data_IF_307785225978
#
_entry.id   IF_307785225978
#
_cell.length_a   1.000
_cell.length_b   1.000
_cell.length_c   1.000
_cell.angle_alpha   90.00
_cell.angle_beta   90.00
_cell.angle_gamma   90.00
#
_symmetry.space_group_name_H-M   'P 1'
#
loop_
_entity.id
_entity.type
_entity.pdbx_description
1 polymer ?
2 non-polymer ?
3 non-polymer ?
4 water ?
#
# COMPACT_ATOMS: atom_id res chain seq x y z
N UNK A 1 9.66 16.07 -3.36
CA UNK A 1 8.48 16.41 -4.14
C UNK A 1 7.19 16.22 -3.36
N UNK A 2 6.11 16.81 -3.86
CA UNK A 2 4.77 16.39 -3.48
C UNK A 2 4.16 15.51 -4.56
N UNK A 3 3.71 14.33 -4.16
CA UNK A 3 3.15 13.36 -5.08
C UNK A 3 1.65 13.22 -4.87
N UNK A 4 0.91 13.45 -5.94
CA UNK A 4 -0.54 13.35 -5.96
C UNK A 4 -0.94 11.89 -5.96
N UNK A 5 -2.15 11.60 -5.50
CA UNK A 5 -2.66 10.23 -5.49
C UNK A 5 -3.83 10.04 -6.46
N UNK A 6 -4.00 10.99 -7.39
CA UNK A 6 -4.94 10.77 -8.48
C UNK A 6 -4.55 9.54 -9.28
N UNK A 7 -3.25 9.36 -9.49
CA UNK A 7 -2.72 8.18 -10.17
C UNK A 7 -1.89 7.33 -9.19
N UNK A 8 -1.55 6.12 -9.61
CA UNK A 8 -0.61 5.29 -8.83
C UNK A 8 0.71 6.03 -8.72
N UNK A 9 1.24 6.13 -7.49
CA UNK A 9 2.50 6.86 -7.27
C UNK A 9 3.72 6.02 -7.66
N UNK A 10 4.02 6.01 -8.95
CA UNK A 10 5.15 5.24 -9.48
C UNK A 10 6.40 6.11 -9.55
N UNK A 11 7.52 5.55 -9.13
CA UNK A 11 8.81 6.21 -9.24
C UNK A 11 9.85 5.28 -9.84
N UNK A 12 10.95 5.87 -10.28
CA UNK A 12 12.11 5.10 -10.71
C UNK A 12 13.05 4.85 -9.53
N UNK A 13 13.51 3.61 -9.40
CA UNK A 13 14.52 3.27 -8.43
C UNK A 13 15.76 2.72 -9.13
N UNK A 14 16.92 2.91 -8.51
CA UNK A 14 18.13 2.25 -8.94
C UNK A 14 18.59 1.26 -7.87
N UNK A 15 18.72 0.00 -8.28
CA UNK A 15 19.04 -1.07 -7.36
C UNK A 15 19.82 -2.17 -8.09
N UNK A 16 20.91 -2.60 -7.50
CA UNK A 16 21.74 -3.66 -8.07
C UNK A 16 22.20 -3.35 -9.48
N UNK A 17 22.44 -2.07 -9.75
CA UNK A 17 22.91 -1.64 -11.07
C UNK A 17 21.79 -1.47 -12.08
N UNK A 18 20.56 -1.75 -11.66
CA UNK A 18 19.42 -1.74 -12.58
C UNK A 18 18.46 -0.58 -12.28
N UNK A 19 17.80 -0.07 -13.31
CA UNK A 19 16.70 0.88 -13.14
C UNK A 19 15.37 0.13 -13.22
N UNK A 20 14.49 0.40 -12.26
CA UNK A 20 13.19 -0.26 -12.22
C UNK A 20 12.11 0.73 -11.83
N UNK A 21 10.88 0.45 -12.25
CA UNK A 21 9.73 1.23 -11.80
C UNK A 21 9.11 0.55 -10.59
N UNK A 22 8.72 1.34 -9.60
CA UNK A 22 8.14 0.80 -8.38
C UNK A 22 7.06 1.71 -7.82
N UNK A 23 6.18 1.11 -7.01
CA UNK A 23 5.02 1.79 -6.45
C UNK A 23 5.31 2.19 -5.00
N UNK A 24 5.15 3.47 -4.68
CA UNK A 24 5.30 3.93 -3.30
C UNK A 24 4.10 3.50 -2.47
N UNK A 25 4.31 2.58 -1.53
CA UNK A 25 3.21 1.79 -0.96
C UNK A 25 3.22 1.87 0.57
N UNK A 26 2.43 2.79 1.12
CA UNK A 26 2.38 2.99 2.57
C UNK A 26 1.70 1.83 3.28
N UNK A 27 1.00 1.00 2.53
CA UNK A 27 0.36 -0.19 3.08
C UNK A 27 1.28 -1.40 3.20
N UNK A 28 2.50 -1.28 2.66
CA UNK A 28 3.46 -2.39 2.68
C UNK A 28 4.49 -2.19 3.79
N UNK A 29 4.64 -3.18 4.68
CA UNK A 29 5.71 -3.15 5.68
C UNK A 29 7.08 -3.16 4.99
N UNK A 30 7.18 -3.98 3.94
CA UNK A 30 8.46 -4.35 3.34
C UNK A 30 8.49 -3.89 1.88
N UNK A 31 9.70 -3.79 1.34
CA UNK A 31 9.90 -3.56 -0.08
C UNK A 31 10.05 -4.88 -0.83
N UNK A 32 9.24 -5.06 -1.87
CA UNK A 32 9.21 -6.32 -2.62
C UNK A 32 9.34 -6.06 -4.11
N UNK A 33 10.29 -6.75 -4.72
CA UNK A 33 10.58 -6.57 -6.13
C UNK A 33 10.46 -7.90 -6.87
N UNK A 34 10.07 -7.81 -8.15
CA UNK A 34 10.05 -8.97 -9.03
C UNK A 34 11.42 -9.62 -9.11
N UNK A 35 11.46 -10.83 -9.64
CA UNK A 35 12.69 -11.62 -9.65
C UNK A 35 13.87 -10.85 -10.23
N UNK A 36 14.94 -10.83 -9.47
CA UNK A 36 16.18 -10.18 -9.87
C UNK A 36 17.30 -10.77 -9.03
N UNK A 37 18.54 -10.52 -9.45
CA UNK A 37 19.70 -10.97 -8.69
C UNK A 37 20.16 -9.87 -7.76
N UNK A 38 20.47 -10.24 -6.52
CA UNK A 38 21.16 -9.35 -5.60
C UNK A 38 22.33 -10.09 -4.92
N UNK A 39 23.35 -9.33 -4.50
CA UNK A 39 24.53 -9.93 -3.88
C UNK A 39 24.30 -10.28 -2.41
N UNK A 40 25.07 -11.23 -1.89
CA UNK A 40 25.17 -11.44 -0.46
C UNK A 40 24.15 -12.46 0.03
N UNK A 41 24.03 -12.56 1.35
CA UNK A 41 23.26 -13.61 1.99
C UNK A 41 21.77 -13.31 1.87
N UNK A 42 20.95 -14.36 1.92
CA UNK A 42 19.50 -14.21 1.95
C UNK A 42 18.84 -15.34 2.75
N UNK A 43 17.61 -15.11 3.18
CA UNK A 43 16.83 -16.15 3.83
C UNK A 43 15.39 -16.09 3.37
N UNK A 44 14.71 -17.25 3.32
CA UNK A 44 13.36 -17.31 2.80
C UNK A 44 12.36 -16.69 3.75
N UNK A 45 11.28 -16.16 3.19
CA UNK A 45 10.25 -15.47 3.94
C UNK A 45 8.93 -15.63 3.22
N UNK A 46 7.84 -15.76 3.98
CA UNK A 46 6.49 -15.67 3.42
C UNK A 46 5.89 -14.32 3.74
N UNK A 47 5.35 -13.66 2.73
CA UNK A 47 4.64 -12.43 2.95
C UNK A 47 3.24 -12.50 2.37
N UNK A 48 2.34 -11.78 3.02
CA UNK A 48 0.92 -11.95 2.80
C UNK A 48 0.23 -10.62 2.50
N UNK A 49 -0.91 -10.72 1.84
CA UNK A 49 -1.70 -9.55 1.51
C UNK A 49 -3.04 -10.04 1.04
N UNK A 50 -3.75 -9.23 0.26
CA UNK A 50 -4.98 -9.69 -0.35
C UNK A 50 -4.66 -10.80 -1.35
N UNK A 51 -5.37 -11.92 -1.20
CA UNK A 51 -5.16 -13.07 -2.07
C UNK A 51 -4.31 -14.17 -1.44
N UNK A 52 -3.59 -13.84 -0.38
CA UNK A 52 -2.82 -14.83 0.36
C UNK A 52 -1.34 -14.51 0.35
N UNK A 53 -0.50 -15.54 0.41
CA UNK A 53 0.93 -15.37 0.67
C UNK A 53 1.76 -15.77 -0.55
N UNK A 54 2.95 -15.19 -0.67
CA UNK A 54 3.97 -15.69 -1.59
C UNK A 54 5.31 -15.85 -0.86
N UNK A 55 6.14 -16.76 -1.37
CA UNK A 55 7.47 -16.96 -0.83
C UNK A 55 8.46 -16.05 -1.54
N UNK A 56 9.31 -15.38 -0.74
CA UNK A 56 10.29 -14.45 -1.28
C UNK A 56 11.66 -14.72 -0.65
N UNK A 57 12.70 -14.17 -1.26
CA UNK A 57 14.03 -14.17 -0.67
C UNK A 57 14.29 -12.81 -0.02
N UNK A 58 14.72 -12.84 1.23
CA UNK A 58 15.02 -11.62 1.97
C UNK A 58 16.50 -11.32 1.93
N UNK A 59 16.85 -10.17 1.34
CA UNK A 59 18.21 -9.64 1.35
C UNK A 59 18.27 -8.41 2.23
N UNK A 60 19.29 -8.34 3.09
CA UNK A 60 19.43 -7.22 4.01
C UNK A 60 20.56 -6.28 3.58
N UNK A 61 20.51 -5.04 4.06
CA UNK A 61 21.57 -4.06 3.82
C UNK A 61 21.85 -3.90 2.33
N UNK A 62 20.77 -3.68 1.56
CA UNK A 62 20.87 -3.41 0.13
C UNK A 62 20.76 -1.92 -0.16
N UNK A 63 21.73 -1.35 -0.88
CA UNK A 63 21.65 0.06 -1.25
C UNK A 63 20.65 0.30 -2.37
N UNK A 64 19.87 1.36 -2.25
CA UNK A 64 18.87 1.69 -3.24
C UNK A 64 18.78 3.20 -3.35
N UNK A 65 18.45 3.68 -4.54
CA UNK A 65 18.25 5.10 -4.75
C UNK A 65 16.86 5.34 -5.34
N UNK A 66 16.10 6.20 -4.66
CA UNK A 66 14.69 6.42 -4.97
C UNK A 66 14.45 7.91 -5.13
N UNK A 67 14.27 8.35 -6.39
CA UNK A 67 14.11 9.78 -6.66
C UNK A 67 15.33 10.57 -6.19
N UNK A 68 16.51 10.03 -6.40
CA UNK A 68 17.75 10.73 -6.06
C UNK A 68 18.06 10.66 -4.59
N UNK A 69 17.17 10.05 -3.82
CA UNK A 69 17.44 9.82 -2.40
C UNK A 69 18.02 8.43 -2.20
N UNK A 70 19.24 8.40 -1.66
CA UNK A 70 19.90 7.15 -1.31
C UNK A 70 19.42 6.61 0.04
N UNK A 71 19.22 5.31 0.09
CA UNK A 71 18.84 4.65 1.33
C UNK A 71 19.44 3.25 1.33
N UNK A 72 19.43 2.60 2.48
CA UNK A 72 19.80 1.21 2.57
C UNK A 72 18.81 0.45 3.44
N UNK A 73 18.46 -0.76 3.02
CA UNK A 73 17.52 -1.56 3.79
C UNK A 73 17.29 -2.93 3.21
N UNK A 74 16.27 -3.60 3.73
CA UNK A 74 15.94 -4.96 3.35
C UNK A 74 15.09 -4.94 2.09
N UNK A 75 15.44 -5.79 1.13
CA UNK A 75 14.66 -5.96 -0.09
C UNK A 75 14.25 -7.42 -0.25
N UNK A 76 12.95 -7.62 -0.44
CA UNK A 76 12.41 -8.94 -0.69
C UNK A 76 12.24 -9.16 -2.19
N UNK A 77 12.63 -10.34 -2.66
CA UNK A 77 12.57 -10.65 -4.07
C UNK A 77 11.74 -11.91 -4.31
N UNK A 78 10.75 -11.82 -5.18
CA UNK A 78 9.93 -12.98 -5.51
C UNK A 78 8.85 -12.67 -6.52
N UNK A 79 7.82 -13.52 -6.58
CA UNK A 79 6.78 -13.44 -7.61
C UNK A 79 5.67 -12.44 -7.25
N UNK A 80 6.05 -11.22 -6.91
CA UNK A 80 5.10 -10.16 -6.69
C UNK A 80 4.55 -9.65 -8.03
N UNK A 81 3.24 -9.35 -8.08
CA UNK A 81 2.69 -8.88 -9.35
C UNK A 81 3.15 -7.47 -9.71
N UNK A 82 3.66 -6.71 -8.72
CA UNK A 82 4.21 -5.40 -9.01
C UNK A 82 5.28 -5.00 -7.99
N UNK A 83 6.25 -4.22 -8.45
CA UNK A 83 7.33 -3.74 -7.61
C UNK A 83 6.79 -2.70 -6.61
N UNK A 84 7.00 -2.92 -5.33
CA UNK A 84 6.52 -1.98 -4.31
C UNK A 84 7.64 -1.55 -3.38
N UNK A 85 7.73 -0.25 -3.16
CA UNK A 85 8.55 0.30 -2.10
C UNK A 85 7.75 0.42 -0.81
N UNK A 86 8.18 -0.29 0.22
CA UNK A 86 7.46 -0.33 1.48
C UNK A 86 7.99 0.63 2.53
N UNK A 87 7.37 0.61 3.70
CA UNK A 87 7.67 1.62 4.72
C UNK A 87 9.13 1.57 5.14
N UNK A 88 9.74 0.39 5.10
CA UNK A 88 11.11 0.25 5.59
C UNK A 88 12.09 1.12 4.81
N UNK A 89 11.78 1.43 3.56
CA UNK A 89 12.59 2.36 2.78
C UNK A 89 11.98 3.76 2.64
N UNK A 90 10.65 3.83 2.65
CA UNK A 90 9.98 5.13 2.64
C UNK A 90 10.41 6.03 3.82
N UNK A 91 10.61 5.44 4.99
CA UNK A 91 11.06 6.20 6.15
C UNK A 91 12.40 6.88 5.88
N UNK A 92 13.27 6.18 5.16
CA UNK A 92 14.67 6.58 5.04
C UNK A 92 14.81 7.79 4.12
N UNK A 93 13.86 7.95 3.20
CA UNK A 93 13.86 9.11 2.33
C UNK A 93 12.94 10.21 2.84
N UNK A 94 12.44 10.04 4.05
CA UNK A 94 11.67 11.08 4.73
C UNK A 94 10.31 11.26 4.12
N UNK A 95 9.70 10.16 3.67
CA UNK A 95 8.38 10.20 3.07
C UNK A 95 7.27 10.22 4.13
N UNK A 96 6.34 11.15 3.99
CA UNK A 96 5.18 11.25 4.88
C UNK A 96 3.88 11.34 4.10
N UNK A 97 2.78 10.92 4.73
CA UNK A 97 1.44 11.24 4.28
C UNK A 97 0.98 12.56 4.88
N UNK A 98 0.32 13.37 4.06
CA UNK A 98 -0.16 14.67 4.52
C UNK A 98 -1.56 14.94 3.99
N UNK A 99 -2.43 15.42 4.88
CA UNK A 99 -3.75 15.90 4.49
C UNK A 99 -4.30 16.82 5.58
N UNK B 1 -3.22 16.26 9.15
CA UNK B 1 -2.03 15.81 9.89
C UNK B 1 -0.88 15.45 8.96
N UNK B 2 0.31 15.28 9.54
CA UNK B 2 1.42 14.65 8.84
C UNK B 2 1.77 13.33 9.52
N UNK B 3 1.73 12.24 8.74
CA UNK B 3 1.89 10.91 9.29
C UNK B 3 3.17 10.29 8.75
N UNK B 4 4.10 10.00 9.66
CA UNK B 4 5.33 9.31 9.30
C UNK B 4 5.08 7.81 9.24
N UNK B 5 6.06 7.06 8.76
CA UNK B 5 5.83 5.68 8.34
C UNK B 5 6.72 4.70 9.09
N UNK B 6 7.14 5.09 10.29
CA UNK B 6 7.94 4.21 11.14
C UNK B 6 7.07 3.09 11.71
N UNK B 7 5.78 3.38 11.86
CA UNK B 7 4.77 2.36 12.16
C UNK B 7 3.76 2.31 11.03
N UNK B 8 2.88 1.31 11.04
CA UNK B 8 1.76 1.28 10.11
C UNK B 8 0.88 2.50 10.28
N UNK B 9 0.49 3.14 9.16
CA UNK B 9 -0.36 4.33 9.23
C UNK B 9 -1.83 3.96 9.46
N UNK B 10 -2.12 3.45 10.66
CA UNK B 10 -3.47 3.08 11.05
C UNK B 10 -4.20 4.29 11.59
N UNK B 11 -5.42 4.48 11.10
CA UNK B 11 -6.27 5.55 11.58
C UNK B 11 -7.65 5.02 11.93
N UNK B 12 -8.43 5.83 12.61
CA UNK B 12 -9.81 5.47 12.91
C UNK B 12 -10.72 6.01 11.82
N UNK B 13 -11.59 5.15 11.30
CA UNK B 13 -12.62 5.56 10.36
C UNK B 13 -14.00 5.36 10.99
N UNK B 14 -15.00 6.02 10.44
CA UNK B 14 -16.37 5.76 10.86
C UNK B 14 -17.25 5.48 9.66
N UNK B 15 -17.95 4.35 9.71
CA UNK B 15 -18.82 3.97 8.61
C UNK B 15 -20.02 3.21 9.16
N UNK B 16 -21.21 3.63 8.73
CA UNK B 16 -22.45 3.09 9.26
C UNK B 16 -22.62 3.34 10.76
N UNK B 17 -22.05 4.45 11.22
CA UNK B 17 -22.13 4.83 12.63
C UNK B 17 -21.16 4.10 13.54
N UNK B 18 -20.31 3.24 12.98
CA UNK B 18 -19.39 2.46 13.80
C UNK B 18 -17.94 2.85 13.52
N UNK B 19 -17.12 2.85 14.58
CA UNK B 19 -15.69 3.10 14.45
C UNK B 19 -14.95 1.83 14.09
N UNK B 20 -13.98 1.96 13.18
CA UNK B 20 -13.07 0.88 12.84
C UNK B 20 -11.65 1.43 12.69
N UNK B 21 -10.65 0.55 12.72
CA UNK B 21 -9.28 0.92 12.37
C UNK B 21 -8.99 0.51 10.93
N UNK B 22 -8.31 1.40 10.21
CA UNK B 22 -7.96 1.09 8.83
C UNK B 22 -6.59 1.66 8.46
N UNK B 23 -5.99 1.08 7.44
CA UNK B 23 -4.63 1.38 7.03
C UNK B 23 -4.66 2.32 5.83
N UNK B 24 -3.99 3.45 5.93
CA UNK B 24 -3.87 4.37 4.79
C UNK B 24 -2.86 3.84 3.77
N UNK B 25 -3.36 3.39 2.62
CA UNK B 25 -2.60 2.52 1.73
C UNK B 25 -2.50 3.12 0.33
N UNK B 26 -1.39 3.78 0.05
CA UNK B 26 -1.22 4.45 -1.23
C UNK B 26 -0.99 3.45 -2.36
N UNK B 27 -0.65 2.22 -2.00
CA UNK B 27 -0.48 1.14 -2.97
C UNK B 27 -1.78 0.46 -3.39
N UNK B 28 -2.91 0.91 -2.84
CA UNK B 28 -4.21 0.35 -3.20
C UNK B 28 -5.02 1.33 -4.04
N UNK B 29 -5.51 0.88 -5.18
CA UNK B 29 -6.40 1.72 -5.98
C UNK B 29 -7.71 1.98 -5.22
N UNK B 30 -8.19 0.93 -4.55
CA UNK B 30 -9.53 0.89 -4.01
C UNK B 30 -9.49 0.76 -2.49
N UNK B 31 -10.64 1.00 -1.86
CA UNK B 31 -10.82 0.83 -0.43
C UNK B 31 -11.53 -0.50 -0.17
N UNK B 32 -10.94 -1.36 0.66
CA UNK B 32 -11.55 -2.64 0.94
C UNK B 32 -11.61 -2.90 2.44
N UNK B 33 -12.81 -3.21 2.92
CA UNK B 33 -13.04 -3.43 4.35
C UNK B 33 -13.41 -4.89 4.61
N UNK B 34 -13.10 -5.34 5.81
CA UNK B 34 -13.49 -6.66 6.28
C UNK B 34 -15.00 -6.81 6.29
N UNK B 35 -15.47 -8.06 6.27
CA UNK B 35 -16.90 -8.33 6.21
C UNK B 35 -17.70 -7.45 7.17
N UNK B 36 -18.75 -6.84 6.63
CA UNK B 36 -19.63 -5.96 7.38
C UNK B 36 -20.92 -5.79 6.58
N UNK B 37 -21.91 -5.14 7.18
CA UNK B 37 -23.16 -4.86 6.49
C UNK B 37 -23.17 -3.43 5.96
N UNK B 38 -23.59 -3.28 4.71
CA UNK B 38 -23.82 -1.96 4.12
C UNK B 38 -25.15 -1.94 3.38
N UNK B 39 -25.73 -0.75 3.20
CA UNK B 39 -27.06 -0.65 2.59
C UNK B 39 -27.01 -0.75 1.07
N UNK B 40 -28.13 -1.10 0.46
CA UNK B 40 -28.29 -0.93 -0.97
C UNK B 40 -27.87 -2.17 -1.73
N UNK B 41 -27.74 -2.02 -3.04
CA UNK B 41 -27.30 -3.13 -3.87
C UNK B 41 -25.79 -3.07 -4.08
N UNK B 42 -25.20 -4.24 -4.30
CA UNK B 42 -23.77 -4.31 -4.60
C UNK B 42 -23.55 -4.97 -5.94
N UNK B 43 -22.38 -4.69 -6.53
CA UNK B 43 -21.94 -5.29 -7.78
C UNK B 43 -20.67 -6.09 -7.55
N UNK B 44 -20.35 -7.00 -8.47
CA UNK B 44 -19.17 -7.84 -8.31
C UNK B 44 -17.90 -7.12 -8.73
N UNK B 45 -16.82 -7.35 -8.00
CA UNK B 45 -15.51 -6.91 -8.42
C UNK B 45 -14.44 -7.91 -8.02
N UNK B 46 -13.47 -8.08 -8.91
CA UNK B 46 -12.26 -8.82 -8.58
C UNK B 46 -11.11 -7.84 -8.40
N UNK B 47 -10.40 -7.98 -7.29
CA UNK B 47 -9.24 -7.15 -7.04
C UNK B 47 -8.01 -8.03 -6.76
N UNK B 48 -6.86 -7.53 -7.18
CA UNK B 48 -5.61 -8.28 -7.08
C UNK B 48 -4.70 -7.72 -6.02
N UNK B 49 -4.11 -8.61 -5.22
CA UNK B 49 -3.09 -8.22 -4.26
C UNK B 49 -1.84 -9.06 -4.45
N UNK B 50 -0.95 -9.03 -3.47
CA UNK B 50 0.33 -9.69 -3.60
C UNK B 50 0.15 -11.19 -3.76
N UNK B 51 -0.93 -11.73 -3.22
CA UNK B 51 -1.11 -13.17 -3.15
C UNK B 51 -1.97 -13.73 -4.27
N UNK B 52 -2.55 -12.83 -5.08
CA UNK B 52 -3.48 -13.24 -6.13
C UNK B 52 -4.75 -12.44 -6.06
N UNK B 53 -5.84 -13.00 -6.58
CA UNK B 53 -7.09 -12.26 -6.74
C UNK B 53 -8.16 -12.75 -5.78
N UNK B 54 -9.02 -11.84 -5.35
CA UNK B 54 -10.22 -12.22 -4.61
C UNK B 54 -11.46 -11.54 -5.19
N UNK B 55 -12.62 -12.11 -4.91
CA UNK B 55 -13.89 -11.47 -5.21
C UNK B 55 -14.37 -10.67 -4.03
N UNK B 56 -14.87 -9.47 -4.30
CA UNK B 56 -15.41 -8.61 -3.25
C UNK B 56 -16.77 -8.06 -3.68
N UNK B 57 -17.48 -7.50 -2.71
CA UNK B 57 -18.73 -6.82 -2.99
C UNK B 57 -18.50 -5.31 -3.10
N UNK B 58 -18.93 -4.71 -4.21
CA UNK B 58 -18.75 -3.27 -4.41
C UNK B 58 -20.02 -2.50 -4.06
N UNK B 59 -19.92 -1.64 -3.05
CA UNK B 59 -20.97 -0.69 -2.72
C UNK B 59 -20.55 0.72 -3.14
N UNK B 60 -21.47 1.46 -3.76
CA UNK B 60 -21.15 2.81 -4.22
C UNK B 60 -21.77 3.90 -3.35
N UNK B 61 -21.12 5.06 -3.32
CA UNK B 61 -21.69 6.27 -2.72
C UNK B 61 -21.97 6.08 -1.23
N UNK B 62 -21.00 5.49 -0.54
CA UNK B 62 -21.12 5.23 0.90
C UNK B 62 -20.41 6.33 1.69
N UNK B 63 -21.12 6.94 2.64
CA UNK B 63 -20.46 7.91 3.51
C UNK B 63 -19.47 7.24 4.46
N UNK B 64 -18.28 7.80 4.54
CA UNK B 64 -17.26 7.29 5.45
C UNK B 64 -16.34 8.41 5.90
N UNK B 65 -16.09 8.45 7.21
CA UNK B 65 -15.24 9.46 7.81
C UNK B 65 -13.86 8.85 8.05
N UNK B 66 -12.81 9.57 7.68
CA UNK B 66 -11.46 9.04 7.77
C UNK B 66 -10.56 10.02 8.53
N UNK B 67 -10.18 9.66 9.75
CA UNK B 67 -9.49 10.62 10.62
C UNK B 67 -10.26 11.91 10.81
N UNK B 68 -11.59 11.81 10.81
CA UNK B 68 -12.44 13.00 10.97
C UNK B 68 -12.77 13.72 9.68
N UNK B 69 -12.13 13.34 8.58
CA UNK B 69 -12.40 13.92 7.27
C UNK B 69 -13.52 13.16 6.56
N UNK B 70 -14.50 13.90 6.05
CA UNK B 70 -15.68 13.27 5.45
C UNK B 70 -15.42 12.90 3.99
N UNK B 71 -15.76 11.68 3.65
CA UNK B 71 -15.76 11.22 2.26
C UNK B 71 -17.06 10.49 1.94
N UNK B 72 -17.37 10.39 0.66
CA UNK B 72 -18.46 9.55 0.19
C UNK B 72 -18.04 8.87 -1.10
N UNK B 73 -17.89 7.56 -1.08
CA UNK B 73 -17.49 6.85 -2.28
C UNK B 73 -17.59 5.35 -2.20
N UNK B 74 -16.84 4.70 -3.09
CA UNK B 74 -16.97 3.27 -3.30
C UNK B 74 -16.18 2.49 -2.25
N UNK B 75 -16.87 1.55 -1.62
CA UNK B 75 -16.28 0.72 -0.60
C UNK B 75 -16.48 -0.75 -0.99
N UNK B 76 -15.37 -1.48 -1.06
CA UNK B 76 -15.40 -2.90 -1.36
C UNK B 76 -15.37 -3.68 -0.05
N UNK B 77 -16.13 -4.78 0.00
CA UNK B 77 -16.21 -5.59 1.21
C UNK B 77 -15.82 -7.03 0.87
N UNK B 78 -14.84 -7.56 1.58
CA UNK B 78 -14.37 -8.92 1.34
C UNK B 78 -13.26 -9.36 2.27
N UNK B 79 -12.69 -10.54 2.00
CA UNK B 79 -11.71 -11.16 2.88
C UNK B 79 -10.33 -10.53 2.74
N UNK B 80 -10.19 -9.33 3.30
CA UNK B 80 -8.89 -8.65 3.36
C UNK B 80 -8.24 -8.84 4.73
N UNK B 81 -6.90 -8.92 4.75
CA UNK B 81 -6.13 -9.05 5.98
C UNK B 81 -6.36 -7.89 6.94
N UNK B 82 -6.59 -6.70 6.41
CA UNK B 82 -6.88 -5.53 7.21
C UNK B 82 -7.80 -4.61 6.42
N UNK B 83 -8.53 -3.76 7.12
CA UNK B 83 -9.23 -2.66 6.47
C UNK B 83 -8.21 -1.74 5.80
N UNK B 84 -8.42 -1.44 4.53
CA UNK B 84 -7.49 -0.58 3.81
C UNK B 84 -8.22 0.56 3.12
N UNK B 85 -7.69 1.76 3.31
CA UNK B 85 -8.21 2.95 2.63
C UNK B 85 -7.33 3.25 1.45
N UNK B 86 -7.87 3.09 0.25
CA UNK B 86 -7.10 3.23 -0.98
C UNK B 86 -7.27 4.60 -1.62
N UNK B 87 -6.67 4.78 -2.79
CA UNK B 87 -6.51 6.11 -3.37
C UNK B 87 -7.86 6.75 -3.70
N UNK B 88 -8.88 5.94 -3.99
CA UNK B 88 -10.20 6.50 -4.27
C UNK B 88 -10.72 7.40 -3.16
N UNK B 89 -10.42 7.07 -1.91
CA UNK B 89 -10.82 7.92 -0.78
C UNK B 89 -9.70 8.82 -0.26
N UNK B 90 -8.45 8.39 -0.40
CA UNK B 90 -7.33 9.24 -0.01
C UNK B 90 -7.35 10.55 -0.81
N UNK B 91 -7.80 10.48 -2.06
CA UNK B 91 -7.91 11.68 -2.87
C UNK B 91 -9.03 12.59 -2.37
N UNK B 92 -10.11 12.01 -1.90
CA UNK B 92 -11.24 12.80 -1.40
C UNK B 92 -10.85 13.62 -0.16
N UNK B 93 -9.95 13.10 0.66
CA UNK B 93 -9.55 13.80 1.87
C UNK B 93 -8.27 14.63 1.70
N UNK B 94 -7.76 14.69 0.48
CA UNK B 94 -6.71 15.64 0.12
C UNK B 94 -5.32 15.14 0.47
N UNK B 95 -5.16 13.83 0.47
CA UNK B 95 -3.92 13.20 0.90
C UNK B 95 -2.87 13.23 -0.21
N UNK B 96 -1.64 13.57 0.16
CA UNK B 96 -0.51 13.47 -0.74
C UNK B 96 0.66 12.76 -0.05
N UNK B 97 1.59 12.26 -0.84
CA UNK B 97 2.88 11.83 -0.34
C UNK B 97 3.90 12.96 -0.53
N UNK B 98 4.78 13.13 0.45
CA UNK B 98 5.75 14.21 0.44
C UNK B 98 7.10 13.73 0.97
N UNK B 99 8.16 14.03 0.24
CA UNK B 99 9.51 13.87 0.76
C UNK B 99 10.49 14.85 0.10
X LIG C 1 15.07 -2.54 6.53
X LIG D 1 2.32 -6.36 3.97
X LIG D 1 1.26 -5.24 2.03
X LIG D 1 2.77 -5.33 4.48
X LIG D 1 2.01 -6.44 2.46
X LIG D 1 3.31 -6.61 1.64
X LIG D 1 4.20 -8.75 5.40
X LIG D 1 -1.48 -7.14 8.79
X LIG D 1 -4.19 -2.99 -8.59
X LIG D 1 -5.91 -5.34 -3.33
X LIG D 1 -6.79 -3.02 -3.63
X LIG D 1 -5.30 -3.55 -1.69
X LIG D 1 -4.69 -1.80 -6.11
X LIG D 1 -2.62 -7.87 -9.26
X LIG D 1 -3.09 -5.16 -2.85
X LIG D 1 -0.20 -6.42 0.77
X LIG D 1 0.22 -2.94 1.29
X LIG D 1 3.62 -7.96 6.32
X LIG D 1 -1.24 -6.54 7.61
X LIG D 1 -1.00 -3.84 -6.75
X LIG D 1 -0.57 -4.65 -5.70
X LIG D 1 -1.46 -4.41 -7.93
X LIG D 1 -0.06 -4.08 -4.54
X LIG D 1 -2.26 -6.89 4.06
X LIG D 1 -1.12 -5.15 5.28
X LIG D 1 -2.37 -6.06 2.96
X LIG D 1 -1.22 -4.32 4.18
X LIG D 1 -1.98 -6.34 -9.19
X LIG D 1 -1.67 -5.89 -10.41
X LIG D 1 -1.49 -5.80 -8.07
X LIG D 1 2.16 -7.53 6.12
X LIG D 1 0.17 -3.69 -1.32
X LIG D 1 -1.55 -7.31 6.32
X LIG D 1 -0.32 -2.96 -2.58
X LIG D 1 -1.05 -4.01 -0.45
X LIG D 1 -2.75 -7.85 -11.07
X LIG D 1 -1.89 -3.96 1.89
X LIG D 1 1.89 -7.40 4.68
X LIG D 1 -4.62 -3.91 -5.41
X LIG D 1 -1.94 -3.50 -3.91
X LIG D 1 -5.17 -3.40 -7.63
X LIG D 1 -4.81 -2.99 -6.38
X LIG D 1 -3.07 -4.11 -3.50
X LIG D 1 0.14 -5.37 1.30
X LIG D 1 -1.68 -6.43 5.24
X LIG D 1 -2.17 -6.62 -11.44
X LIG D 1 -1.79 -4.80 2.99
X LIG D 1 -0.57 -6.03 -5.85
X LIG D 1 -1.06 -6.61 -7.02
X LIG D 1 -4.37 -3.48 -4.02
X LIG D 1 -0.91 -3.92 -3.52
X LIG D 1 -5.58 -3.85 -3.17
X LIG D 1 -0.62 -4.06 1.02
X LIG D 1 4.49 -5.95 2.35
X LIG D 1 3.12 -6.00 0.25
X LIG E 1 11.12 11.21 10.54
X LIG F 1 -14.96 6.36 -5.06
#
# INVERSE_FOLDING_TARGET
>A
PQITLWQRPLVTIKIGGQLKEALLDTGADDTVLEEMSLPGRWKPKMIGGIGGFIKVRQYDQIPIEICGHKAIGTVLVGPTPTNVIGRNLLTQIGCTLNF
>B
PQITLWQRPLVTIKIGGQLKEALLDTGADDTVLEEMSLPGRWKPKMIGGIGGFIKVRQYDQIPIEICGHKAIGTVLVGPTPTNVIGRNLLTQIGCTLNF
>C hetero
1 CL CL
>D hetero
1 378 C N O CA CB CAA CAB CAC CAF CAG CAH OAI SAI OAK OAL OAM CAN CAO CAP CAQ CAR CAS CAT CAU CAV CAW CAY CAZ CBA CBB CBC CBD CBE CBF CBG CBH NBJ NBK NBM OBN CBO CBQ CBR CBS CBT CBU CBV CBW CBZ NCA CCB CCC CG1 CG2
>E hetero
1 CL CL
>F hetero
1 CL CL
#
